data_IF_357192961062
#
_entry.id   IF_357192961062
#
_cell.length_a   1.000
_cell.length_b   1.000
_cell.length_c   1.000
_cell.angle_alpha   90.00
_cell.angle_beta   90.00
_cell.angle_gamma   90.00
#
_symmetry.space_group_name_H-M   'P 1'
#
loop_
_entity.id
_entity.type
_entity.pdbx_description
1 polymer ?
#
# COMPACT_ATOMS: atom_id res chain seq x y z
N UNK A 1 10.69 -18.75 -24.79
CA UNK A 1 11.19 -17.92 -23.97
C UNK A 1 9.99 -18.12 -22.87
N UNK A 2 10.86 -18.10 -21.65
CA UNK A 2 9.77 -18.28 -20.15
C UNK A 2 10.01 -16.56 -20.20
N UNK A 3 8.57 -15.82 -19.92
CA UNK A 3 8.03 -14.51 -19.70
C UNK A 3 8.14 -14.61 -18.21
N UNK A 4 9.01 -13.39 -17.81
CA UNK A 4 8.65 -12.96 -16.35
C UNK A 4 7.15 -12.17 -15.79
N UNK A 5 6.49 -13.01 -15.46
CA UNK A 5 5.27 -12.57 -14.80
C UNK A 5 5.30 -11.98 -13.59
N UNK A 6 5.07 -10.36 -13.34
CA UNK A 6 4.76 -9.99 -12.13
C UNK A 6 3.34 -10.25 -11.88
N UNK A 7 3.54 -11.36 -10.66
CA UNK A 7 2.63 -11.78 -10.23
C UNK A 7 1.62 -11.20 -9.06
N UNK A 8 0.66 -11.03 -9.42
CA UNK A 8 -0.43 -11.79 -8.35
C UNK A 8 -1.17 -12.21 -9.72
N UNK A 9 -0.77 -13.20 -10.02
CA UNK A 9 -1.76 -14.80 -10.32
C UNK A 9 -1.96 -15.73 -9.09
N UNK A 10 -2.91 -15.78 -9.32
CA UNK A 10 -3.10 -16.92 -8.50
C UNK A 10 -3.16 -18.55 -9.88
N UNK A 11 -2.52 -19.02 -9.55
CA UNK A 11 -2.40 -20.30 -10.67
C UNK A 11 -2.06 -21.53 -8.91
N UNK A 12 -3.31 -22.34 -9.05
CA UNK A 12 -3.47 -23.51 -7.87
C UNK A 12 -2.55 -24.32 -8.82
N UNK A 13 -1.55 -24.72 -8.11
CA UNK A 13 -0.54 -26.51 -8.13
C UNK A 13 -1.31 -27.43 -7.55
N UNK A 14 -1.37 -28.96 -8.21
CA UNK A 14 -1.61 -29.94 -7.75
C UNK A 14 -2.02 -30.41 -6.07
N UNK A 15 -1.27 -29.50 -5.14
CA UNK A 15 -1.12 -29.74 -3.69
C UNK A 15 -1.56 -28.30 -2.98
N UNK A 16 -2.41 -27.06 -3.43
CA UNK A 16 -3.12 -25.83 -2.50
C UNK A 16 -2.03 -25.41 -1.94
N UNK A 17 -0.93 -25.11 -1.92
CA UNK A 17 0.01 -24.57 -1.34
C UNK A 17 0.52 -23.19 -2.28
N UNK A 18 0.27 -21.89 -1.60
CA UNK A 18 0.76 -20.93 -2.55
C UNK A 18 2.07 -20.75 -2.12
N UNK A 19 3.07 -21.42 -2.78
CA UNK A 19 4.32 -20.89 -2.94
C UNK A 19 4.46 -19.47 -4.04
N UNK A 20 4.90 -18.26 -3.59
CA UNK A 20 5.37 -17.14 -3.90
C UNK A 20 6.10 -17.55 -4.45
N UNK A 21 5.88 -17.11 -5.82
CA UNK A 21 7.38 -17.02 -6.70
C UNK A 21 7.93 -15.82 -7.13
N UNK A 22 8.26 -14.88 -6.16
CA UNK A 22 9.24 -13.79 -6.61
C UNK A 22 9.95 -13.51 -8.01
N UNK A 23 9.64 -13.28 -9.16
CA UNK A 23 9.87 -12.97 -10.27
C UNK A 23 10.48 -11.45 -9.85
N UNK A 24 12.03 -11.99 -10.01
CA UNK A 24 12.41 -10.06 -9.75
C UNK A 24 13.13 -10.29 -11.42
N UNK A 25 12.69 -9.59 -12.45
CA UNK A 25 13.50 -9.91 -13.88
C UNK A 25 14.79 -9.27 -13.93
N UNK A 26 15.38 -9.72 -14.44
CA UNK A 26 16.80 -9.00 -14.49
C UNK A 26 16.89 -7.72 -15.71
N UNK A 27 16.58 -6.38 -14.61
CA UNK A 27 16.79 -5.29 -15.92
C UNK A 27 17.94 -5.19 -16.80
N UNK A 28 17.58 -4.68 -18.04
CA UNK A 28 18.81 -3.96 -19.03
C UNK A 28 19.18 -3.10 -18.69
N UNK A 29 18.85 -1.83 -18.05
CA UNK A 29 18.92 -0.99 -17.46
C UNK A 29 18.54 -0.27 -16.46
N UNK A 30 19.30 0.57 -15.51
CA UNK A 30 18.89 0.86 -13.97
C UNK A 30 17.60 1.77 -14.12
N UNK A 31 16.95 2.42 -15.47
CA UNK A 31 15.52 2.93 -15.24
C UNK A 31 14.41 2.39 -15.25
N UNK A 32 14.94 1.14 -16.31
CA UNK A 32 13.79 0.01 -16.33
C UNK A 32 13.18 -0.67 -14.78
N UNK A 33 14.48 -0.77 -14.25
CA UNK A 33 14.17 -1.05 -12.49
C UNK A 33 13.97 -0.12 -11.54
N UNK A 34 14.06 1.04 -11.30
CA UNK A 34 13.61 2.34 -11.21
C UNK A 34 11.93 2.43 -11.69
N UNK A 35 11.37 2.45 -13.02
CA UNK A 35 10.57 2.37 -13.11
C UNK A 35 9.24 1.36 -12.77
N UNK A 36 9.69 0.07 -12.91
CA UNK A 36 9.45 -1.35 -12.18
C UNK A 36 9.06 -1.10 -10.61
N UNK A 37 10.13 -0.67 -9.70
CA UNK A 37 9.65 -0.21 -8.21
C UNK A 37 8.44 1.14 -8.24
N UNK A 38 8.48 2.42 -9.39
CA UNK A 38 7.41 2.89 -9.00
C UNK A 38 6.06 2.65 -9.76
N UNK A 39 5.93 1.66 -10.63
CA UNK A 39 4.64 0.81 -10.92
C UNK A 39 3.60 0.23 -9.62
N UNK A 40 5.25 -0.66 -9.28
CA UNK A 40 5.16 -1.69 -7.58
C UNK A 40 4.85 -0.72 -6.88
N UNK A 41 5.10 0.63 -6.69
CA UNK A 41 4.98 1.39 -5.81
C UNK A 41 3.01 1.90 -5.51
N UNK A 42 2.97 2.47 -7.12
CA UNK A 42 1.39 2.35 -6.94
C UNK A 42 0.75 1.33 -7.21
N UNK A 43 1.19 0.25 -7.13
CA UNK A 43 -0.08 -0.80 -7.16
C UNK A 43 -0.41 -1.37 -8.55
N UNK A 44 0.23 -1.07 -9.77
CA UNK A 44 0.30 -1.05 -11.42
C UNK A 44 0.81 -2.28 -11.54
N UNK A 45 -0.26 -2.54 -12.41
CA UNK A 45 0.23 -4.13 -13.14
C UNK A 45 1.10 -3.67 -13.95
N UNK A 46 2.15 -4.40 -14.22
CA UNK A 46 3.23 -4.56 -15.46
C UNK A 46 3.34 -6.17 -15.68
N UNK A 47 3.85 -6.15 -17.09
CA UNK A 47 4.68 -7.12 -17.82
C UNK A 47 6.23 -6.73 -18.02
N UNK A 48 7.29 -7.15 -17.57
CA UNK A 48 8.63 -6.66 -18.36
C UNK A 48 8.99 -7.52 -19.76
N UNK A 49 8.99 -6.68 -20.47
CA UNK A 49 9.80 -7.27 -22.45
C UNK A 49 8.47 -8.34 -22.44
N UNK A 50 7.29 -7.83 -22.42
CA UNK A 50 5.84 -8.18 -22.70
C UNK A 50 6.21 -9.49 -23.80
N UNK A 51 6.21 -8.95 -25.17
CA UNK A 51 5.86 -9.28 -26.72
C UNK A 51 7.12 -8.43 -27.65
N UNK A 52 7.58 -8.99 -28.56
CA UNK A 52 8.04 -8.25 -29.47
C UNK A 52 7.76 -8.17 -31.02
N UNK A 53 7.48 -7.60 -31.39
CA UNK A 53 6.72 -6.96 -32.67
C UNK A 53 7.68 -6.92 -33.84
N UNK A 54 7.81 -7.83 -34.71
CA UNK A 54 8.38 -7.12 -36.06
C UNK A 54 8.15 -5.86 -36.97
N UNK A 55 9.06 -5.24 -37.04
CA UNK A 55 9.62 -3.83 -37.65
C UNK A 55 9.85 -3.75 -39.41
N UNK A 56 10.84 -4.44 -39.84
CA UNK A 56 11.72 -4.72 -41.04
C UNK A 56 11.62 -6.87 -41.75
N UNK A 57 11.45 -6.72 -42.73
CA UNK A 57 11.66 -8.05 -43.39
C UNK A 57 12.18 -7.48 -44.82
N UNK A 58 13.25 -9.35 -45.14
CA UNK A 58 13.49 -9.01 -46.24
C UNK A 58 12.61 -10.81 -46.99
N UNK A 59 11.93 -10.05 -47.79
CA UNK A 59 11.51 -11.14 -47.83
C UNK A 59 10.23 -11.56 -46.83
N UNK A 60 10.60 -12.83 -46.69
CA UNK A 60 10.02 -13.98 -46.11
C UNK A 60 10.43 -13.67 -43.70
N UNK A 61 11.73 -13.19 -44.51
CA UNK A 61 12.46 -12.93 -42.66
C UNK A 61 12.11 -12.16 -42.53
N UNK A 62 11.80 -12.10 -40.96
CA UNK A 62 12.01 -10.82 -40.37
C UNK A 62 13.38 -10.32 -40.00
N UNK A 63 13.87 -9.22 -40.23
CA UNK A 63 14.98 -8.30 -39.90
C UNK A 63 15.52 -7.62 -38.87
N UNK A 64 14.21 -6.87 -38.48
CA UNK A 64 14.26 -6.16 -37.47
C UNK A 64 12.57 -6.49 -36.04
N UNK A 65 12.98 -6.56 -35.20
CA UNK A 65 12.36 -6.69 -33.94
C UNK A 65 12.24 -5.44 -33.47
N UNK A 66 11.19 -4.72 -32.63
CA UNK A 66 10.73 -3.54 -31.13
C UNK A 66 10.50 -4.76 -30.30
N UNK A 67 11.14 -4.70 -29.28
CA UNK A 67 10.34 -4.97 -27.98
C UNK A 67 9.93 -4.23 -26.84
N UNK A 68 8.59 -3.56 -26.68
CA UNK A 68 8.63 -2.72 -25.33
C UNK A 68 9.12 -2.84 -24.33
N UNK A 69 9.68 -1.85 -23.62
CA UNK A 69 9.82 -1.97 -22.38
C UNK A 69 9.27 -2.73 -21.26
N UNK A 70 8.13 -2.74 -20.99
CA UNK A 70 6.78 -2.52 -20.21
C UNK A 70 5.41 -2.46 -21.06
N UNK A 71 4.49 -3.71 -20.39
CA UNK A 71 3.15 -3.60 -20.94
C UNK A 71 2.77 -2.83 -19.36
N UNK A 72 1.27 -2.66 -19.42
CA UNK A 72 0.29 -2.06 -18.12
C UNK A 72 -0.75 -2.46 -18.40
N UNK A 73 -1.18 -3.98 -18.03
CA UNK A 73 -2.40 -4.36 -18.52
C UNK A 73 -4.11 -3.57 -17.92
N UNK A 74 -4.02 -3.12 -17.27
CA UNK A 74 -5.14 -1.88 -16.91
C UNK A 74 -5.09 -0.71 -17.20
N UNK A 75 -4.15 -0.38 -18.48
CA UNK A 75 -4.42 0.47 -18.77
C UNK A 75 -4.13 0.43 -20.27
N UNK A 76 -4.32 -1.21 -20.97
CA UNK A 76 -3.75 -1.21 -22.23
C UNK A 76 -2.68 -0.53 -22.78
N UNK A 77 -1.51 -0.54 -22.18
CA UNK A 77 -0.81 0.65 -22.55
C UNK A 77 1.05 -0.16 -22.48
N UNK A 78 1.64 -0.07 -23.46
CA UNK A 78 3.12 -0.12 -23.90
C UNK A 78 3.41 0.71 -23.90
N UNK A 79 5.05 0.55 -22.72
CA UNK A 79 5.90 1.69 -22.13
C UNK A 79 6.88 1.37 -22.75
N UNK A 80 7.87 2.57 -23.83
CA UNK A 80 8.97 2.33 -23.52
C UNK A 80 9.78 3.79 -22.98
N UNK A 81 11.05 3.32 -22.20
CA UNK A 81 11.66 4.01 -21.68
C UNK A 81 13.01 4.78 -22.86
N UNK A 82 13.08 5.98 -22.18
CA UNK A 82 14.03 6.15 -23.11
C UNK A 82 15.12 7.44 -22.36
N UNK A 83 16.27 7.11 -22.49
CA UNK A 83 17.74 8.14 -22.33
C UNK A 83 17.69 9.50 -22.76
N UNK A 84 18.35 10.26 -21.80
CA UNK A 84 18.33 11.93 -22.75
C UNK A 84 19.32 11.69 -23.37
N UNK A 85 19.74 10.69 -24.01
CA UNK A 85 20.64 10.78 -25.12
C UNK A 85 20.47 10.96 -26.53
N UNK A 86 20.52 12.42 -27.50
CA UNK A 86 19.52 12.53 -28.27
C UNK A 86 19.89 11.50 -29.38
N UNK A 87 20.98 10.84 -30.21
CA UNK A 87 21.12 9.84 -30.92
C UNK A 87 20.73 8.58 -30.82
N UNK A 88 20.42 8.29 -29.11
CA UNK A 88 19.04 6.87 -29.21
C UNK A 88 17.97 7.12 -29.12
N UNK A 89 17.82 8.41 -28.86
CA UNK A 89 16.31 8.78 -29.36
C UNK A 89 15.59 8.91 -29.88
N UNK A 90 16.54 9.15 -31.38
CA UNK A 90 16.15 9.40 -32.76
C UNK A 90 15.87 8.52 -33.42
N UNK A 91 16.80 6.91 -33.39
CA UNK A 91 16.56 5.40 -33.38
C UNK A 91 15.43 4.95 -32.94
N UNK A 92 15.03 4.73 -31.64
CA UNK A 92 13.79 4.79 -30.99
C UNK A 92 12.45 5.42 -31.40
N UNK A 93 12.02 6.45 -31.49
CA UNK A 93 11.15 7.10 -32.44
C UNK A 93 11.16 6.46 -33.70
N UNK A 94 12.59 6.59 -34.42
CA UNK A 94 11.86 5.72 -35.90
C UNK A 94 11.00 4.16 -35.90
N UNK A 95 12.06 3.62 -34.72
CA UNK A 95 11.20 2.26 -34.64
C UNK A 95 10.44 2.43 -34.30
N UNK A 96 9.57 2.97 -33.20
CA UNK A 96 8.30 3.34 -32.54
C UNK A 96 7.39 3.65 -33.76
N UNK A 97 7.28 4.68 -34.38
CA UNK A 97 7.21 5.33 -35.83
C UNK A 97 6.34 4.09 -36.37
N UNK A 98 7.46 2.75 -37.07
CA UNK A 98 7.11 2.22 -37.55
C UNK A 98 6.52 0.99 -37.16
N UNK A 99 6.48 0.72 -35.94
CA UNK A 99 5.66 -0.14 -35.11
C UNK A 99 4.23 0.45 -35.22
N UNK A 100 4.17 1.51 -35.11
CA UNK A 100 2.83 2.06 -35.10
C UNK A 100 1.97 2.33 -36.19
N UNK A 101 2.88 2.21 -37.48
CA UNK A 101 2.32 2.29 -38.74
C UNK A 101 1.96 0.32 -39.42
N UNK A 102 2.46 -0.11 -38.53
CA UNK A 102 2.28 -1.80 -38.91
C UNK A 102 1.40 -2.44 -37.66
N UNK A 103 0.89 -1.93 -36.23
CA UNK A 103 0.32 -2.24 -35.54
C UNK A 103 -0.44 -0.91 -35.24
N UNK A 104 -1.40 -0.16 -35.79
CA UNK A 104 -1.58 0.89 -35.54
C UNK A 104 -2.98 0.97 -34.10
N UNK A 105 -3.34 -0.55 -33.90
CA UNK A 105 -3.99 -0.58 -32.51
C UNK A 105 -3.62 -0.71 -31.16
N UNK A 106 -1.88 -0.75 -31.70
CA UNK A 106 -0.91 -0.70 -30.11
C UNK A 106 -0.94 0.28 -30.12
N UNK A 107 -1.86 0.86 -28.45
CA UNK A 107 -1.30 2.01 -27.58
C UNK A 107 0.43 1.69 -27.14
N UNK A 108 0.81 2.44 -27.81
CA UNK A 108 2.55 2.35 -27.29
C UNK A 108 2.99 3.81 -26.78
N UNK A 109 3.86 4.15 -25.43
CA UNK A 109 4.09 5.66 -25.39
C UNK A 109 5.66 5.51 -25.08
N UNK A 110 6.20 6.50 -25.49
CA UNK A 110 7.70 6.69 -25.36
C UNK A 110 8.12 7.86 -24.08
N UNK A 111 8.63 7.10 -23.30
CA UNK A 111 8.56 7.87 -21.84
C UNK A 111 9.91 8.08 -21.43
N UNK A 112 9.97 9.60 -20.97
CA UNK A 112 11.28 10.00 -20.62
C UNK A 112 10.94 9.26 -18.89
N UNK A 113 12.64 9.61 -18.38
CA UNK A 113 12.27 9.71 -16.71
C UNK A 113 11.58 10.43 -15.77
N UNK A 114 12.38 11.90 -16.37
CA UNK A 114 11.56 13.09 -15.58
C UNK A 114 9.70 12.79 -15.57
N UNK A 115 9.26 12.14 -16.24
CA UNK A 115 7.63 12.31 -16.63
C UNK A 115 7.05 11.22 -16.46
N UNK A 116 7.24 10.40 -15.46
CA UNK A 116 6.96 8.89 -15.16
C UNK A 116 5.92 9.37 -14.17
N UNK A 117 6.25 9.77 -13.33
CA UNK A 117 5.22 10.64 -12.40
C UNK A 117 3.96 11.47 -12.61
N UNK A 118 4.42 11.78 -13.88
CA UNK A 118 3.36 12.71 -14.22
C UNK A 118 2.51 11.74 -15.31
N UNK A 119 3.21 10.83 -16.19
CA UNK A 119 1.86 9.75 -17.03
C UNK A 119 1.18 9.09 -16.00
N UNK A 120 1.98 8.99 -14.79
CA UNK A 120 0.56 7.87 -13.99
C UNK A 120 -0.18 8.50 -13.05
N UNK A 121 0.29 9.79 -12.65
CA UNK A 121 -0.95 10.92 -12.13
C UNK A 121 -2.11 11.18 -13.52
N UNK A 122 -1.68 11.42 -14.65
CA UNK A 122 -2.80 11.36 -15.59
C UNK A 122 -3.75 10.35 -15.39
N UNK A 123 -3.54 9.22 -15.57
CA UNK A 123 -4.15 7.85 -14.76
C UNK A 123 -4.52 7.88 -13.47
N UNK A 124 -4.27 8.78 -12.61
CA UNK A 124 -5.23 8.32 -11.01
C UNK A 124 -4.11 7.84 -10.15
N UNK A 125 -2.69 7.80 -10.41
CA UNK A 125 -1.37 7.30 -9.56
C UNK A 125 -0.69 8.21 -9.03
N UNK A 126 -1.03 8.40 -7.96
CA UNK A 126 -0.12 9.63 -7.25
C UNK A 126 -0.50 10.63 -7.27
N UNK A 127 -0.29 11.78 -6.63
CA UNK A 127 -0.38 12.96 -6.32
C UNK A 127 -0.26 13.74 -7.40
N UNK A 128 -1.07 14.68 -7.82
CA UNK A 128 -1.50 15.59 -8.72
C UNK A 128 -0.54 16.63 -8.42
N UNK A 129 0.59 16.81 -8.93
CA UNK A 129 1.92 18.03 -9.14
C UNK A 129 2.05 19.17 -7.64
N UNK A 130 3.34 18.83 -7.35
CA UNK A 130 3.66 20.00 -6.44
C UNK A 130 3.01 20.57 -5.53
N UNK A 131 3.65 19.62 -4.32
CA UNK A 131 3.74 19.84 -3.27
C UNK A 131 4.60 19.72 -2.56
N UNK A 132 5.25 20.42 -1.83
CA UNK A 132 6.11 20.23 -1.09
C UNK A 132 6.38 19.62 0.23
N UNK A 133 5.82 18.55 -0.21
CA UNK A 133 5.26 17.08 1.37
C UNK A 133 6.65 16.53 1.02
N UNK A 134 6.82 15.70 2.07
CA UNK A 134 7.78 15.05 2.36
C UNK A 134 7.47 13.76 1.22
N UNK A 135 8.75 13.16 0.51
CA UNK A 135 8.89 11.94 -0.97
C UNK A 135 8.61 11.06 0.33
N UNK A 136 8.23 10.06 -0.24
CA UNK A 136 7.71 8.25 0.28
C UNK A 136 9.00 7.62 -0.41
N UNK A 137 10.43 7.29 0.38
CA UNK A 137 11.27 6.94 0.19
C UNK A 137 10.84 5.53 -0.25
N UNK A 138 10.24 4.11 0.28
CA UNK A 138 9.98 2.87 -0.35
C UNK A 138 8.06 2.54 0.26
N UNK A 139 7.86 1.74 -0.61
CA UNK A 139 7.10 0.82 -0.09
C UNK A 139 7.24 0.08 1.18
N UNK A 140 6.77 -0.40 2.04
CA UNK A 140 6.77 -0.97 3.26
C UNK A 140 5.82 -2.26 3.01
N UNK A 141 4.91 -1.89 2.40
CA UNK A 141 3.40 -3.37 2.38
C UNK A 141 3.17 -2.63 1.31
N UNK A 142 2.63 -3.59 0.37
CA UNK A 142 1.99 -3.25 -0.95
C UNK A 142 0.24 -3.30 -0.90
N UNK A 143 -0.33 -2.75 -1.92
CA UNK A 143 -1.81 -3.04 -1.94
C UNK A 143 -2.18 -4.46 -1.69
N UNK A 144 -2.10 -5.61 -2.46
CA UNK A 144 -1.84 -7.04 -2.51
C UNK A 144 -1.47 -8.04 -1.19
N UNK A 145 -0.53 -6.93 -0.56
CA UNK A 145 -0.45 -7.80 1.06
C UNK A 145 -1.25 -7.14 1.96
N UNK A 146 -1.86 -6.03 1.97
CA UNK A 146 -2.76 -5.86 2.49
C UNK A 146 -3.79 -6.70 2.68
N UNK A 147 -4.27 -6.35 1.38
CA UNK A 147 -5.62 -7.41 0.72
C UNK A 147 -5.28 -9.00 1.29
N UNK A 148 -4.44 -9.17 1.05
CA UNK A 148 -4.20 -11.23 1.07
C UNK A 148 -4.42 -11.01 3.04
N UNK A 149 -3.74 -10.06 3.36
CA UNK A 149 -3.81 -10.35 5.30
C UNK A 149 -4.97 -9.57 6.18
N UNK A 150 -5.39 -9.09 5.13
CA UNK A 150 -7.13 -8.17 5.81
C UNK A 150 -7.79 -9.73 5.72
N UNK A 151 -7.79 -10.51 4.29
CA UNK A 151 -8.69 -11.63 4.27
C UNK A 151 -8.59 -12.64 5.41
N UNK A 152 -6.98 -12.69 5.97
CA UNK A 152 -6.55 -13.76 6.67
C UNK A 152 -7.50 -13.43 8.10
N UNK A 153 -7.32 -12.17 8.70
CA UNK A 153 -8.29 -11.41 9.67
C UNK A 153 -9.24 -11.85 9.54
N UNK A 154 -10.08 -11.58 8.56
CA UNK A 154 -11.35 -11.81 8.60
C UNK A 154 -11.93 -13.11 8.79
N UNK A 155 -11.07 -14.11 8.25
CA UNK A 155 -11.21 -15.46 8.37
C UNK A 155 -11.04 -15.87 10.29
N UNK A 156 -9.64 -15.46 10.60
CA UNK A 156 -9.58 -15.38 12.03
C UNK A 156 -10.80 -15.12 12.92
N UNK A 157 -10.96 -13.66 12.60
CA UNK A 157 -11.84 -13.20 13.22
C UNK A 157 -13.52 -14.03 12.86
N UNK A 158 -13.92 -14.74 11.79
CA UNK A 158 -15.46 -14.59 11.39
C UNK A 158 -15.14 -16.59 12.40
N UNK A 159 -14.42 -17.27 12.39
CA UNK A 159 -14.56 -18.18 13.54
C UNK A 159 -14.20 -18.07 14.73
N UNK A 160 -13.56 -17.19 15.70
CA UNK A 160 -13.19 -16.98 16.74
C UNK A 160 -14.89 -16.25 17.07
N UNK A 161 -15.64 -15.38 16.48
CA UNK A 161 -16.89 -15.08 16.48
C UNK A 161 -17.96 -15.70 16.36
N UNK A 162 -18.20 -17.03 15.42
CA UNK A 162 -19.28 -17.57 15.26
C UNK A 162 -20.08 -17.86 16.11
N UNK A 163 -21.45 -17.65 16.04
CA UNK A 163 -22.83 -16.97 16.67
C UNK A 163 -22.60 -16.30 17.54
N UNK A 164 -21.86 -15.04 17.58
CA UNK A 164 -21.59 -14.17 17.84
C UNK A 164 -21.96 -12.92 17.22
N UNK A 165 -22.29 -11.83 17.81
CA UNK A 165 -22.82 -10.50 17.15
C UNK A 165 -21.77 -9.44 17.47
N UNK A 166 -20.56 -9.54 17.17
CA UNK A 166 -19.21 -8.38 17.91
C UNK A 166 -19.61 -6.76 17.15
N UNK A 167 -19.70 -5.97 18.07
CA UNK A 167 -19.41 -4.53 17.77
C UNK A 167 -18.19 -4.18 17.07
N UNK A 168 -17.53 -4.08 16.27
CA UNK A 168 -16.24 -3.54 15.57
C UNK A 168 -16.41 -2.06 16.03
N UNK A 169 -15.37 -1.46 16.78
CA UNK A 169 -14.76 -0.29 17.64
C UNK A 169 -13.53 0.51 16.48
N UNK A 170 -13.70 1.36 15.70
CA UNK A 170 -12.80 2.19 14.93
C UNK A 170 -12.05 3.30 15.69
N UNK A 171 -10.95 3.50 15.81
CA UNK A 171 -10.63 5.18 16.27
C UNK A 171 -10.26 5.60 14.98
N UNK A 172 -11.47 6.96 14.96
CA UNK A 172 -10.30 7.93 13.59
C UNK A 172 -9.85 9.03 14.08
N UNK A 173 -8.99 9.18 13.00
CA UNK A 173 -9.07 8.92 11.69
C UNK A 173 -8.68 7.59 10.95
N UNK A 174 -7.38 7.38 10.49
CA UNK A 174 -6.53 6.97 10.31
C UNK A 174 -7.22 4.83 9.79
N UNK A 175 -7.75 4.51 10.98
CA UNK A 175 -8.38 3.18 10.91
C UNK A 175 -9.24 3.16 9.55
N UNK A 176 -9.64 3.88 9.08
CA UNK A 176 -11.22 3.80 8.30
C UNK A 176 -10.91 2.73 6.99
N UNK A 177 -10.01 2.92 6.25
CA UNK A 177 -9.51 2.38 5.20
C UNK A 177 -9.56 0.88 5.56
N UNK A 178 -8.67 0.64 6.91
CA UNK A 178 -8.56 -0.80 6.99
C UNK A 178 -10.21 -1.58 8.26
N UNK A 179 -10.52 -0.70 8.52
CA UNK A 179 -12.02 -1.39 9.44
C UNK A 179 -12.99 -1.07 8.38
N UNK A 180 -13.00 -0.40 6.63
CA UNK A 180 -13.94 -0.97 6.03
C UNK A 180 -13.26 -2.28 5.05
N UNK A 181 -11.91 -2.44 4.83
CA UNK A 181 -11.67 -3.56 4.32
C UNK A 181 -11.83 -4.67 5.07
N UNK A 182 -11.70 -4.67 6.47
CA UNK A 182 -11.91 -5.63 7.23
C UNK A 182 -13.27 -6.45 7.40
N UNK A 183 -13.74 -5.30 7.70
CA UNK A 183 -15.34 -5.96 7.96
C UNK A 183 -15.86 -6.45 6.58
N UNK A 184 -15.65 -6.27 5.24
CA UNK A 184 -16.26 -6.90 4.07
C UNK A 184 -15.42 -8.06 4.29
N UNK A 185 -14.80 -8.50 4.94
CA UNK A 185 -13.62 -10.39 4.95
C UNK A 185 -14.48 -10.98 6.02
N UNK A 186 -14.89 -10.33 7.12
CA UNK A 186 -15.66 -11.34 7.83
C UNK A 186 -17.07 -11.52 7.86
N UNK A 187 -17.42 -13.03 7.84
CA UNK A 187 -18.27 -13.68 7.65
C UNK A 187 -19.63 -13.78 8.53
N UNK A 188 -19.37 -13.21 9.71
CA UNK A 188 -20.27 -13.21 10.72
C UNK A 188 -21.30 -12.02 10.68
N UNK A 189 -22.36 -11.73 11.57
CA UNK A 189 -23.46 -10.63 11.75
C UNK A 189 -22.63 -9.84 12.74
N UNK A 190 -22.21 -8.26 12.59
CA UNK A 190 -21.59 -7.34 13.15
C UNK A 190 -22.45 -6.16 13.52
N UNK A 191 -21.91 -5.60 13.92
CA UNK A 191 -22.25 -3.92 13.67
C UNK A 191 -20.41 -3.09 14.06
N UNK A 192 -20.94 -1.77 13.40
CA UNK A 192 -19.40 -0.93 13.08
C UNK A 192 -19.65 0.17 14.31
N UNK A 193 -19.02 1.00 14.82
CA UNK A 193 -19.02 2.34 15.62
C UNK A 193 -17.40 2.95 15.64
N UNK A 194 -17.61 3.96 15.31
CA UNK A 194 -16.17 4.84 15.74
C UNK A 194 -15.93 6.01 16.73
N UNK A 195 -15.37 6.00 17.74
CA UNK A 195 -14.74 7.09 18.31
C UNK A 195 -14.19 8.16 17.73
N UNK A 196 -13.65 9.16 18.12
CA UNK A 196 -12.78 10.09 17.98
C UNK A 196 -12.05 10.73 19.06
N UNK A 197 -11.10 10.92 18.84
CA UNK A 197 -9.74 11.46 20.07
C UNK A 197 -8.94 12.09 19.55
N UNK A 198 -8.06 13.15 20.72
CA UNK A 198 -7.63 14.03 20.36
C UNK A 198 -6.28 14.26 21.75
N UNK A 199 -5.35 14.52 21.19
CA UNK A 199 -4.28 14.53 22.47
C UNK A 199 -4.09 16.26 22.66
N UNK A 200 -3.88 16.45 24.00
CA UNK A 200 -3.50 17.76 24.03
C UNK A 200 -2.43 18.56 24.09
N UNK A 201 -1.52 19.42 23.89
CA UNK A 201 -0.26 19.73 23.78
C UNK A 201 0.40 19.13 24.61
N UNK A 202 1.81 18.72 24.01
CA UNK A 202 3.04 18.25 24.66
C UNK A 202 3.06 16.83 24.95
N UNK A 203 3.68 16.11 24.79
CA UNK A 203 4.39 14.26 24.33
C UNK A 203 3.69 13.86 26.14
N UNK A 204 2.99 14.69 26.95
CA UNK A 204 2.61 13.90 27.96
C UNK A 204 1.09 13.56 28.17
N UNK A 205 0.32 14.08 27.36
CA UNK A 205 -0.89 15.00 27.31
C UNK A 205 -1.92 13.87 27.64
N UNK A 206 -2.78 13.63 28.51
CA UNK A 206 -4.30 12.77 28.41
C UNK A 206 -5.07 12.78 27.46
N UNK A 207 -5.07 11.57 26.80
CA UNK A 207 -6.16 11.41 25.59
C UNK A 207 -7.31 11.76 26.09
N UNK A 208 -8.09 12.94 24.95
CA UNK A 208 -9.50 12.95 25.04
C UNK A 208 -10.09 12.52 24.18
N UNK A 209 -11.43 11.98 24.75
CA UNK A 209 -12.63 11.13 23.76
C UNK A 209 -12.88 12.83 23.26
N UNK A 210 -13.46 13.24 21.36
CA UNK A 210 -13.87 13.84 21.00
C UNK A 210 -15.06 13.57 20.34
N UNK A 211 -15.49 12.40 20.24
CA UNK A 211 -16.45 11.56 19.68
C UNK A 211 -16.58 10.04 20.44
N UNK A 212 -17.73 10.17 21.37
CA UNK A 212 -17.71 8.63 21.72
C UNK A 212 -18.79 7.69 20.82
N UNK A 213 -18.69 6.31 21.50
CA UNK A 213 -19.55 5.82 20.89
C UNK A 213 -21.11 6.14 20.91
N UNK A 214 -22.05 5.66 20.01
CA UNK A 214 -23.54 5.83 19.86
C UNK A 214 -24.01 4.24 19.85
N UNK A 215 -23.50 3.66 19.76
CA UNK A 215 -24.08 2.08 20.59
C UNK A 215 -23.78 2.03 22.08
N UNK A 216 -24.49 1.03 22.31
CA UNK A 216 -24.13 0.47 24.24
C UNK A 216 -23.68 -0.97 23.61
N UNK A 217 -22.68 -0.90 24.56
CA UNK A 217 -21.29 -1.93 24.96
C UNK A 217 -21.80 -3.01 25.80
N UNK A 218 -22.98 -3.05 26.86
CA UNK A 218 -23.31 -3.76 27.97
C UNK A 218 -23.08 -5.03 27.50
N UNK A 219 -22.58 -6.20 28.05
CA UNK A 219 -22.63 -7.47 27.92
C UNK A 219 -22.85 -7.53 26.06
N UNK A 220 -22.17 -7.00 25.53
CA UNK A 220 -21.92 -7.21 23.93
C UNK A 220 -20.27 -7.61 24.06
N UNK A 221 -20.07 -8.37 22.58
CA UNK A 221 -18.64 -8.63 22.07
C UNK A 221 -17.92 -7.58 21.15
N UNK A 222 -17.28 -7.14 22.28
CA UNK A 222 -16.29 -5.85 21.49
C UNK A 222 -14.82 -6.43 20.45
N UNK A 223 -14.62 -5.97 19.33
CA UNK A 223 -13.48 -5.88 18.51
C UNK A 223 -13.06 -4.41 18.26
N UNK A 224 -11.84 -4.22 18.88
CA UNK A 224 -11.41 -2.59 18.74
C UNK A 224 -10.45 -3.15 17.92
N UNK A 225 -10.98 -2.11 16.35
CA UNK A 225 -9.82 -1.78 15.51
C UNK A 225 -9.27 -0.97 15.17
N UNK A 226 -7.33 -0.72 14.81
CA UNK A 226 -6.56 0.26 15.11
C UNK A 226 -5.78 0.30 13.89
N UNK A 227 -5.42 1.35 13.32
CA UNK A 227 -4.28 1.48 12.21
C UNK A 227 -2.93 1.15 12.47
N UNK A 228 -2.78 1.55 13.79
CA UNK A 228 -1.30 1.36 13.73
C UNK A 228 -0.98 1.29 16.17
N UNK A 229 -0.44 0.39 16.25
CA UNK A 229 -0.35 0.58 17.75
C UNK A 229 1.49 0.61 17.92
N UNK A 230 1.71 1.92 18.69
CA UNK A 230 3.16 2.13 18.78
C UNK A 230 3.39 2.09 20.21
N UNK A 231 3.36 2.77 20.81
CA UNK A 231 3.57 3.19 22.38
C UNK A 231 2.94 2.17 23.37
N UNK A 232 1.76 1.90 22.54
CA UNK A 232 0.30 1.62 23.21
C UNK A 232 -0.34 1.69 24.50
N UNK A 233 0.00 3.36 24.63
CA UNK A 233 -0.58 4.16 26.21
C UNK A 233 -1.89 4.76 25.19
N UNK A 234 -2.39 5.30 24.03
CA UNK A 234 -3.60 5.50 23.42
C UNK A 234 -4.77 4.09 23.46
N UNK A 235 -4.02 3.15 23.24
CA UNK A 235 -4.59 1.88 23.34
C UNK A 235 -4.41 1.22 24.40
N UNK A 236 -3.86 1.47 26.00
CA UNK A 236 -4.48 1.14 27.23
C UNK A 236 -5.66 2.01 27.81
N UNK A 237 -5.35 3.46 27.58
CA UNK A 237 -6.30 4.31 28.17
C UNK A 237 -8.17 4.44 26.74
N UNK A 238 -8.21 3.57 25.60
CA UNK A 238 -9.17 3.10 25.19
C UNK A 238 -9.45 1.95 25.76
N UNK A 239 -8.92 1.05 26.07
CA UNK A 239 -9.60 -0.39 26.37
C UNK A 239 -10.13 -0.48 27.79
N UNK A 240 -9.31 0.52 28.99
CA UNK A 240 -9.64 0.89 30.15
C UNK A 240 -11.06 1.81 30.25
N UNK A 241 -10.99 2.71 29.01
CA UNK A 241 -12.74 3.14 29.10
C UNK A 241 -13.59 1.85 28.12
N UNK A 242 -13.21 1.13 27.36
CA UNK A 242 -14.48 0.73 27.43
C UNK A 242 -14.65 -0.54 28.06
N UNK A 243 -13.86 -1.00 28.79
CA UNK A 243 -13.32 -1.95 29.76
C UNK A 243 -15.08 -1.66 30.57
N UNK A 244 -14.99 -0.07 31.12
CA UNK A 244 -15.76 0.39 31.68
C UNK A 244 -17.40 0.40 31.19
N UNK A 245 -17.59 0.09 30.25
CA UNK A 245 -18.97 -0.01 29.71
C UNK A 245 -19.37 -1.67 29.62
N UNK A 246 -18.46 -2.13 30.43
CA UNK A 246 -18.99 -3.97 30.92
C UNK A 246 -19.03 -4.64 29.59
N UNK A 247 -18.77 -4.65 28.33
CA UNK A 247 -18.69 -5.43 27.09
C UNK A 247 -18.12 -7.09 27.98
N UNK A 248 -19.21 -7.87 26.96
CA UNK A 248 -18.80 -9.32 27.42
C UNK A 248 -17.66 -10.30 27.07
N UNK A 249 -17.26 -8.97 26.02
CA UNK A 249 -15.45 -9.35 26.10
C UNK A 249 -15.07 -8.45 24.95
N UNK A 250 -13.53 -8.00 25.07
CA UNK A 250 -12.89 -7.07 24.52
C UNK A 250 -11.66 -7.51 24.05
N UNK A 251 -11.18 -7.38 22.79
CA UNK A 251 -10.39 -8.09 22.12
C UNK A 251 -9.71 -6.67 21.12
N UNK A 252 -8.25 -6.86 20.49
CA UNK A 252 -7.70 -6.19 19.48
C UNK A 252 -7.04 -6.46 18.77
N UNK A 253 -7.71 -5.92 17.49
CA UNK A 253 -7.56 -5.99 16.03
C UNK A 253 -6.28 -4.92 15.40
N UNK A 254 -5.45 -5.04 15.61
CA UNK A 254 -4.43 -4.10 14.65
C UNK A 254 -3.82 -4.03 13.35
N UNK A 255 -3.86 -3.35 12.49
CA UNK A 255 -3.01 -3.43 10.88
C UNK A 255 -1.85 -3.23 11.12
N UNK A 256 -1.02 -2.33 12.27
CA UNK A 256 0.33 -2.40 12.21
C UNK A 256 1.11 -2.24 13.61
N UNK A 257 1.83 -2.88 14.14
CA UNK A 257 2.48 -3.59 15.19
C UNK A 257 3.45 -2.90 15.49
N UNK A 258 4.28 -1.65 16.12
CA UNK A 258 5.75 -1.03 16.59
C UNK A 258 6.00 -1.98 17.54
N UNK A 259 6.16 -3.14 17.67
CA UNK A 259 6.92 -4.24 18.75
C UNK A 259 7.62 -3.44 19.41
N UNK A 260 8.63 -3.11 19.00
CA UNK A 260 9.95 -2.12 19.32
C UNK A 260 9.89 -1.38 20.60
N UNK A 261 8.37 -0.53 20.28
CA UNK A 261 8.39 1.11 20.92
C UNK A 261 7.07 0.25 22.16
N UNK A 262 6.96 -1.23 22.43
CA UNK A 262 5.69 -1.21 23.16
C UNK A 262 6.28 -0.66 24.71
N UNK A 263 5.28 0.05 25.51
CA UNK A 263 5.54 0.17 27.12
C UNK A 263 4.24 -0.16 27.46
N UNK A 264 3.29 -1.09 27.04
CA UNK A 264 1.79 -1.88 27.82
C UNK A 264 2.03 -3.16 27.62
N UNK A 265 1.39 -4.14 28.31
CA UNK A 265 1.04 -5.46 28.09
C UNK A 265 -0.30 -5.37 27.56
N UNK A 266 -0.67 -4.69 26.67
CA UNK A 266 -2.04 -5.20 25.74
C UNK A 266 -1.74 -6.59 24.75
N UNK A 267 -2.72 -6.99 25.01
CA UNK A 267 -2.31 -8.54 24.36
C UNK A 267 -3.52 -7.95 22.85
N UNK A 268 -2.52 -8.11 21.97
CA UNK A 268 -3.21 -7.74 20.45
C UNK A 268 -3.54 -9.09 19.82
N UNK A 269 -4.76 -9.73 20.09
CA UNK A 269 -5.26 -10.91 19.44
C UNK A 269 -4.84 -10.95 18.11
N UNK A 270 -5.24 -9.86 17.40
CA UNK A 270 -5.30 -10.16 15.70
C UNK A 270 -4.06 -8.98 15.17
N UNK A 271 -3.27 -8.93 14.39
CA UNK A 271 -2.22 -7.91 14.37
C UNK A 271 -1.64 -8.58 12.80
N UNK A 272 -2.08 -7.76 11.88
CA UNK A 272 -1.90 -7.18 9.93
C UNK A 272 -0.64 -7.61 10.14
N UNK A 273 0.49 -6.43 10.37
CA UNK A 273 1.90 -6.21 10.20
C UNK A 273 2.83 -5.74 11.71
N UNK A 274 3.28 -6.82 11.92
CA UNK A 274 4.90 -6.21 13.18
C UNK A 274 6.10 -5.40 12.03
N UNK A 275 6.09 -4.37 12.57
CA UNK A 275 6.80 -3.65 11.67
C UNK A 275 8.22 -2.62 12.78
N UNK A 276 9.03 -1.98 11.96
CA UNK A 276 9.76 -1.85 12.75
C UNK A 276 9.64 0.01 12.86
N UNK A 277 10.66 0.62 13.45
CA UNK A 277 10.40 1.58 13.95
C UNK A 277 10.37 3.08 12.94
N UNK A 278 9.51 3.06 12.03
CA UNK A 278 9.48 3.61 10.70
C UNK A 278 8.73 4.50 10.51
N UNK A 279 8.66 5.59 10.29
CA UNK A 279 7.38 6.76 10.24
C UNK A 279 7.07 6.18 8.60
N UNK A 280 5.32 5.77 8.60
CA UNK A 280 4.45 4.82 7.80
C UNK A 280 3.07 5.64 7.55
N UNK A 281 2.90 6.42 6.32
CA UNK A 281 1.80 6.27 5.64
C UNK A 281 0.95 6.29 4.61
N UNK A 282 -0.34 6.34 4.46
CA UNK A 282 -0.68 5.42 2.87
C UNK A 282 -1.74 4.69 3.94
N UNK A 283 -2.72 4.20 2.98
CA UNK A 283 -3.81 3.29 3.23
C UNK A 283 -4.37 3.80 4.93
N UNK A 284 -4.97 4.72 4.87
CA UNK A 284 -5.85 5.55 5.84
C UNK A 284 -4.69 6.51 6.78
N UNK A 285 -3.48 6.01 6.73
CA UNK A 285 -2.04 6.53 7.92
C UNK A 285 -2.10 8.14 6.88
N UNK A 286 -1.95 8.96 7.79
CA UNK A 286 -1.37 10.28 7.04
C UNK A 286 0.02 11.15 8.03
N UNK A 287 0.66 11.65 6.81
CA UNK A 287 1.69 13.11 7.59
C UNK A 287 0.68 14.35 7.46
N UNK A 288 0.34 15.17 8.23
CA UNK A 288 -0.48 16.33 8.07
C UNK A 288 -1.25 16.38 7.18
N UNK A 289 -2.10 15.20 7.70
CA UNK A 289 -3.82 14.87 6.75
C UNK A 289 -3.66 14.68 4.90
N UNK A 290 -2.19 14.50 4.46
CA UNK A 290 -1.94 14.03 3.47
C UNK A 290 -1.55 12.28 3.10
N UNK A 291 -1.44 12.04 2.35
CA UNK A 291 -1.09 10.69 1.93
C UNK A 291 -2.02 9.21 2.24
N UNK A 292 -3.38 9.72 3.16
CA UNK A 292 -4.20 8.45 3.52
C UNK A 292 -5.10 7.26 2.32
N UNK A 293 -4.81 8.85 1.10
CA UNK A 293 -5.73 8.19 -0.09
C UNK A 293 -4.52 7.13 -1.14
N UNK A 294 -3.17 6.59 0.01
CA UNK A 294 -2.27 5.56 -1.26
C UNK A 294 -2.75 4.39 -0.66
N UNK A 295 -3.01 3.29 -1.64
CA UNK A 295 -3.82 2.25 -1.87
C UNK A 295 -2.76 1.23 -0.82
N UNK A 296 -1.46 1.60 -0.26
CA UNK A 296 -0.31 0.95 0.12
C UNK A 296 0.52 1.58 0.87
N UNK A 297 1.14 0.84 2.19
CA UNK A 297 2.14 1.57 3.31
C UNK A 297 3.22 2.02 2.71
N UNK A 298 3.48 2.90 3.06
CA UNK A 298 5.13 3.79 2.65
C UNK A 298 5.97 4.07 4.24
N UNK A 299 7.36 4.35 3.75
CA UNK A 299 8.28 4.91 4.39
C UNK A 299 8.05 6.64 4.28
N UNK A 300 7.69 7.19 4.42
CA UNK A 300 8.29 9.13 4.96
C UNK A 300 9.59 8.91 4.77
N UNK A 301 10.47 9.79 3.53
CA UNK A 301 11.75 10.40 3.65
C UNK A 301 11.92 11.47 4.95
N UNK A 302 12.45 11.18 6.00
CA UNK A 302 12.63 12.24 6.62
C UNK A 302 12.92 13.40 5.76
N UNK A 303 12.35 14.96 6.26
CA UNK A 303 12.58 15.92 5.22
C UNK A 303 13.90 16.35 6.20
N UNK A 304 15.30 16.87 5.25
CA UNK A 304 16.39 17.65 5.84
C UNK A 304 16.06 18.57 6.98
N UNK A 305 15.41 19.43 7.37
CA UNK A 305 14.40 20.09 8.15
C UNK A 305 14.14 19.49 9.49
N UNK A 306 13.46 17.80 9.05
CA UNK A 306 13.03 17.14 10.14
C UNK A 306 14.03 16.57 10.98
N UNK A 307 14.95 16.39 10.41
CA UNK A 307 16.02 15.40 11.15
C UNK A 307 17.07 16.28 12.56
N UNK A 308 16.90 17.38 12.06
CA UNK A 308 17.25 18.44 13.07
C UNK A 308 16.30 18.84 14.43
N UNK A 309 14.90 18.89 14.01
CA UNK A 309 13.86 19.01 14.98
C UNK A 309 13.73 17.53 16.21
N UNK A 310 14.09 16.16 14.86
CA UNK A 310 14.30 15.04 16.00
C UNK A 310 15.99 14.72 16.65
N UNK A 311 16.61 15.88 16.24
CA UNK A 311 17.87 15.60 17.03
C UNK A 311 17.58 16.49 18.38
N UNK A 312 16.98 17.47 18.12
CA UNK A 312 16.76 18.50 19.22
C UNK A 312 15.71 18.46 20.39
N UNK A 313 14.69 17.39 20.25
CA UNK A 313 13.88 16.83 20.96
C UNK A 313 14.49 15.55 21.76
N UNK A 314 15.77 15.16 21.53
CA UNK A 314 16.63 14.18 21.96
C UNK A 314 17.52 14.47 22.88
N UNK A 315 17.12 15.42 23.28
CA UNK A 315 18.60 16.23 24.70
C UNK A 315 18.15 16.25 25.67
N UNK A 316 18.20 15.48 26.71
CA UNK A 316 17.37 15.25 28.18
C UNK A 316 18.00 16.57 28.62
N UNK A 317 16.95 17.31 29.44
CA UNK A 317 17.43 18.30 30.69
C UNK A 317 16.87 17.50 31.56
#
# INVERSE_FOLDING_TARGET
>A
MEYAQGRFAALADSNGSLALKIHNPKFAHPSEAEFAHILDFYGVEWDYEPTSFPTQWDGDRVTEMFTPDFYLPQLDLYIELTTLKQSLVTRKNRKLRRLRELNPDINIRLLYRRDFHRLLAKYGFGPLANSETPVIDRVLIGTSQIAIRTAELGREISKDYRHKKPVLVGVLRGVFCFMADLMRQITVPMSVDFMSISHYGNEDSAVKITKDLDMELESRHVLMVEDIVDTGMTLNYLLDYLRAKNPASLEVCTLLDKRARRLTDNTLKYVGFEIADEFVVGYGLDYMEEYRNLPFIGILKPDEGDAANRAQNKSPK
#
